data_IF_230014337272
#
_entry.id   IF_230014337272
#
_cell.length_a   1.000
_cell.length_b   1.000
_cell.length_c   1.000
_cell.angle_alpha   90.00
_cell.angle_beta   90.00
_cell.angle_gamma   90.00
#
_symmetry.space_group_name_H-M   'P 1'
#
loop_
_entity.id
_entity.type
_entity.pdbx_description
1 polymer ?
#
# COMPACT_ATOMS: atom_id res chain seq x y z
N UNK A 1 -13.55 9.27 -6.62
CA UNK A 1 -13.65 10.61 -5.55
C UNK A 1 -11.83 11.50 -5.91
N UNK A 2 -12.19 12.26 -6.32
CA UNK A 2 -10.88 12.92 -7.21
C UNK A 2 -10.84 14.23 -6.29
N UNK A 3 -9.38 13.85 -5.51
CA UNK A 3 -9.13 15.53 -4.60
C UNK A 3 -9.59 15.92 -3.87
N UNK A 4 -10.60 14.74 -2.66
CA UNK A 4 -10.56 14.87 -1.26
C UNK A 4 -10.50 13.63 -0.61
N UNK A 5 -9.85 14.09 0.98
CA UNK A 5 -9.47 13.23 1.25
C UNK A 5 -10.69 12.29 2.11
N UNK A 6 -10.65 11.10 1.88
CA UNK A 6 -11.89 10.43 3.13
C UNK A 6 -11.06 9.54 4.11
N UNK A 7 -11.89 9.34 4.86
CA UNK A 7 -11.35 8.39 6.18
C UNK A 7 -11.58 6.96 4.91
N UNK A 8 -10.74 6.01 5.81
CA UNK A 8 -10.65 4.48 5.16
C UNK A 8 -11.49 3.92 6.51
N UNK A 9 -12.53 3.15 6.36
CA UNK A 9 -13.24 2.05 7.57
C UNK A 9 -12.53 1.40 7.88
N UNK A 10 -12.29 1.56 8.99
CA UNK A 10 -11.70 0.49 10.06
C UNK A 10 -10.12 0.60 10.17
N UNK A 11 -9.65 -0.05 10.95
CA UNK A 11 -8.06 0.20 11.23
C UNK A 11 -7.14 -0.79 9.82
N UNK A 12 -5.91 0.19 9.46
CA UNK A 12 -5.24 -0.73 8.59
C UNK A 12 -4.01 -1.46 9.67
N UNK A 13 -3.18 -2.49 9.12
CA UNK A 13 -2.29 -2.67 9.64
C UNK A 13 -1.11 -1.86 9.54
N UNK A 14 -1.32 -1.34 7.93
CA UNK A 14 -0.02 -0.69 7.43
C UNK A 14 0.49 0.67 8.88
N UNK A 15 1.38 0.51 9.19
CA UNK A 15 1.99 1.83 10.27
C UNK A 15 2.27 3.35 9.21
N UNK A 16 2.20 4.27 10.45
CA UNK A 16 2.89 5.46 10.06
C UNK A 16 1.90 5.64 8.79
N UNK A 17 0.93 5.41 8.37
CA UNK A 17 0.17 6.13 7.28
C UNK A 17 -1.02 6.93 7.38
N UNK A 18 -1.26 7.78 6.85
CA UNK A 18 -2.23 8.91 7.58
C UNK A 18 -2.90 9.04 8.75
N UNK A 19 -3.51 10.17 8.85
CA UNK A 19 -4.09 10.19 10.46
C UNK A 19 -5.39 10.59 10.09
N UNK A 20 -6.27 10.60 11.52
CA UNK A 20 -7.87 11.14 11.39
C UNK A 20 -7.76 12.91 11.36
N UNK A 21 -7.08 13.25 10.92
CA UNK A 21 -7.44 14.99 10.47
C UNK A 21 -6.63 15.44 9.40
N UNK A 22 -7.19 16.62 9.03
CA UNK A 22 -6.56 17.21 7.70
C UNK A 22 -5.76 18.00 8.25
N UNK A 23 -4.76 18.51 7.60
CA UNK A 23 -3.56 19.35 8.39
C UNK A 23 -3.85 20.33 7.16
N UNK A 24 -2.55 21.43 8.21
CA UNK A 24 -2.78 22.19 6.63
C UNK A 24 -1.86 22.19 5.53
N UNK A 25 -0.94 21.35 5.80
CA UNK A 25 -0.05 20.80 4.47
C UNK A 25 -1.22 19.89 3.78
N UNK A 26 -1.87 19.03 3.78
CA UNK A 26 -3.08 18.50 3.23
C UNK A 26 -3.70 19.42 2.83
N UNK A 27 -4.35 20.15 3.55
CA UNK A 27 -5.49 20.88 3.18
C UNK A 27 -4.67 21.85 2.12
N UNK A 28 -3.60 22.13 1.89
CA UNK A 28 -3.25 23.50 1.00
C UNK A 28 -2.29 22.41 -0.23
N UNK A 29 -2.45 20.90 -0.75
CA UNK A 29 -2.04 20.16 -1.13
C UNK A 29 -2.82 19.93 -2.84
N UNK A 30 -2.49 20.63 -3.86
CA UNK A 30 -3.28 19.93 -4.94
C UNK A 30 -3.59 18.28 -5.40
N UNK A 31 -4.60 18.05 -5.31
CA UNK A 31 -4.40 16.18 -5.35
C UNK A 31 -5.30 15.91 -6.75
N UNK A 32 -4.79 15.44 -7.90
CA UNK A 32 -5.48 15.47 -9.07
C UNK A 32 -6.39 13.77 -9.17
N UNK A 33 -6.09 12.96 -8.17
CA UNK A 33 -6.73 12.19 -7.97
C UNK A 33 -6.39 11.07 -6.48
N UNK A 34 -7.47 10.32 -6.19
CA UNK A 34 -6.90 9.20 -5.19
C UNK A 34 -7.26 7.40 -5.28
N UNK A 35 -6.88 6.81 -4.25
CA UNK A 35 -6.78 5.63 -5.03
C UNK A 35 -6.77 4.93 -3.58
N UNK A 36 -8.20 4.14 -3.21
CA UNK A 36 -7.68 3.49 -1.89
C UNK A 36 -7.35 1.88 -1.97
N UNK A 37 -6.59 1.54 -1.37
CA UNK A 37 -6.16 0.45 -1.41
C UNK A 37 -6.27 -0.63 -0.17
N UNK A 38 -6.73 -1.84 -0.48
CA UNK A 38 -7.12 -3.02 0.64
C UNK A 38 -6.07 -3.38 1.32
N UNK A 39 -5.92 -3.66 2.56
CA UNK A 39 -4.78 -4.38 3.28
C UNK A 39 -4.63 -5.74 2.64
N UNK A 40 -5.50 -6.23 2.36
CA UNK A 40 -4.92 -7.84 1.47
C UNK A 40 -4.48 -7.42 0.03
N UNK A 41 -5.07 -6.91 -0.97
CA UNK A 41 -4.10 -6.13 -1.79
C UNK A 41 -2.70 -5.69 -1.39
N UNK A 42 -2.39 -4.90 -0.42
CA UNK A 42 -1.27 -4.53 -0.21
C UNK A 42 -0.43 -5.71 0.26
N UNK A 43 -1.12 -6.64 0.72
CA UNK A 43 -0.11 -8.04 1.32
C UNK A 43 -0.02 -8.63 0.02
N UNK A 44 -0.83 -8.91 -0.67
CA UNK A 44 -0.38 -9.74 -1.97
C UNK A 44 0.83 -9.02 -2.69
N UNK A 45 0.77 -7.81 -3.25
CA UNK A 45 1.65 -7.40 -4.08
C UNK A 45 3.11 -7.33 -3.18
N UNK A 46 3.13 -7.46 -1.80
CA UNK A 46 4.27 -7.29 -0.76
C UNK A 46 5.01 -8.67 -0.71
N UNK A 47 4.22 -10.05 -0.81
CA UNK A 47 5.05 -10.87 -0.90
C UNK A 47 4.88 -11.50 -2.25
N UNK A 48 4.01 -11.17 -3.26
CA UNK A 48 4.58 -11.32 -4.80
C UNK A 48 5.76 -10.79 -5.30
N UNK A 49 6.32 -9.45 -5.05
CA UNK A 49 7.63 -8.89 -4.91
C UNK A 49 8.32 -9.61 -4.57
N UNK A 50 8.48 -10.02 -3.21
CA UNK A 50 9.65 -10.44 -2.44
C UNK A 50 9.75 -12.38 -3.27
N UNK A 51 8.90 -13.07 -3.57
CA UNK A 51 8.92 -14.26 -3.90
C UNK A 51 9.48 -14.33 -5.36
N UNK A 52 8.76 -13.17 -6.03
CA UNK A 52 9.04 -13.16 -7.48
C UNK A 52 10.68 -12.11 -8.34
N UNK A 53 10.81 -11.07 -7.45
CA UNK A 53 11.71 -10.03 -7.43
C UNK A 53 12.32 -10.39 -6.37
N UNK A 54 12.30 -10.76 -5.36
CA UNK A 54 13.57 -10.77 -4.21
C UNK A 54 13.40 -9.50 -3.58
N UNK A 55 12.44 -8.79 -3.71
CA UNK A 55 12.31 -7.18 -3.09
C UNK A 55 11.77 -7.22 -1.49
N UNK A 56 11.94 -6.79 -0.67
CA UNK A 56 11.92 -7.54 0.44
C UNK A 56 11.32 -5.67 1.18
N UNK A 57 9.87 -5.60 1.12
CA UNK A 57 9.52 -4.34 1.04
C UNK A 57 8.18 -3.92 2.29
N UNK A 58 8.27 -2.92 2.72
CA UNK A 58 7.31 -2.61 3.77
C UNK A 58 5.75 -2.37 3.23
N UNK A 59 4.73 -2.44 4.07
CA UNK A 59 3.63 -2.08 3.83
C UNK A 59 3.15 -0.99 2.86
N UNK A 60 3.68 0.18 3.46
CA UNK A 60 3.30 1.50 2.83
C UNK A 60 4.02 1.26 1.04
N UNK A 61 5.44 0.59 1.09
CA UNK A 61 5.37 1.02 -0.40
C UNK A 61 4.65 -0.28 -1.06
N UNK A 62 4.46 -1.25 -0.70
CA UNK A 62 3.00 -2.12 -1.26
C UNK A 62 2.11 -1.52 -1.81
N UNK A 63 1.56 -0.51 -0.68
CA UNK A 63 0.39 0.25 -0.90
C UNK A 63 0.66 0.97 -2.14
N UNK A 64 1.55 2.22 -2.35
CA UNK A 64 2.41 2.84 -3.16
C UNK A 64 2.73 1.98 -4.70
N UNK A 65 2.89 0.59 -4.67
CA UNK A 65 2.79 -0.30 -5.74
C UNK A 65 1.94 -0.53 -6.41
N UNK A 66 0.40 -0.49 -5.18
CA UNK A 66 -0.37 -0.86 -5.88
C UNK A 66 -1.43 0.11 -6.42
N UNK A 67 -1.42 1.00 -5.79
CA UNK A 67 -1.74 2.74 -6.25
C UNK A 67 -1.31 2.34 -7.23
N UNK A 68 0.26 2.60 -7.96
CA UNK A 68 1.29 2.51 -9.21
C UNK A 68 0.31 1.91 -9.93
N UNK A 69 0.19 0.79 -10.00
CA UNK A 69 -0.39 -0.45 -10.49
C UNK A 69 -1.64 -0.24 -10.94
N UNK A 70 -2.62 0.32 -10.06
CA UNK A 70 -3.85 0.78 -11.00
C UNK A 70 -3.62 1.95 -11.96
N UNK A 71 -2.87 2.60 -11.14
CA UNK A 71 -2.97 3.66 -12.18
C UNK A 71 -2.58 3.36 -13.81
N UNK A 72 -1.43 2.25 -13.95
CA UNK A 72 -0.81 2.22 -14.97
C UNK A 72 -1.92 1.13 -15.43
N UNK A 73 -2.82 0.61 -15.60
CA UNK A 73 -4.23 -0.02 -15.73
C UNK A 73 -4.94 1.18 -16.73
N UNK A 74 -5.10 2.61 -15.71
CA UNK A 74 -6.24 3.45 -16.75
C UNK A 74 -5.20 4.40 -17.36
N UNK A 75 -3.98 4.45 -17.08
CA UNK A 75 -3.52 5.53 -18.73
C UNK A 75 -3.10 4.53 -19.48
N UNK A 76 -2.93 3.28 -19.41
CA UNK A 76 -2.20 2.34 -20.92
C UNK A 76 -1.19 2.75 -20.82
N UNK A 77 -0.55 2.16 -22.01
CA UNK A 77 0.85 2.22 -22.26
C UNK A 77 1.46 3.40 -22.54
N UNK A 78 2.85 3.54 -22.52
CA UNK A 78 3.22 5.03 -23.43
C UNK A 78 3.74 6.10 -21.90
N UNK A 79 3.02 5.64 -21.03
CA UNK A 79 3.26 6.82 -19.48
C UNK A 79 4.20 6.22 -18.35
N UNK A 80 4.68 7.17 -17.93
CA UNK A 80 5.61 6.98 -16.73
C UNK A 80 5.56 7.26 -15.66
N UNK A 81 5.36 6.08 -15.01
CA UNK A 81 4.82 6.59 -12.97
C UNK A 81 5.82 6.41 -12.26
N UNK A 82 5.45 7.71 -11.56
CA UNK A 82 6.28 7.38 -10.35
C UNK A 82 6.47 7.11 -8.73
N UNK A 83 6.72 6.13 -8.38
CA UNK A 83 6.35 6.02 -6.67
C UNK A 83 7.58 6.13 -5.76
N UNK A 84 7.19 5.96 -4.36
CA UNK A 84 8.15 5.83 -3.57
C UNK A 84 8.33 4.91 -2.98
N UNK A 85 9.64 4.02 -2.57
CA UNK A 85 9.29 2.94 -1.70
C UNK A 85 9.36 3.60 -0.38
N UNK A 86 8.94 3.44 0.51
CA UNK A 86 9.54 3.83 1.83
C UNK A 86 10.66 3.15 2.87
N UNK A 87 9.97 1.78 3.43
CA UNK A 87 11.02 1.49 4.05
C UNK A 87 11.07 -0.25 3.79
N UNK A 88 12.09 -0.41 3.86
CA UNK A 88 12.01 -1.96 3.86
C UNK A 88 11.16 -3.31 4.49
N UNK A 89 11.20 -4.68 4.51
CA UNK A 89 10.43 -5.27 5.29
C UNK A 89 10.53 -5.30 6.50
N UNK A 90 12.24 -4.93 6.67
CA UNK A 90 12.84 -5.86 8.11
C UNK A 90 11.92 -4.95 9.58
N UNK A 91 11.64 -3.91 8.92
CA UNK A 91 10.67 -3.81 10.32
C UNK A 91 9.12 -3.86 10.77
N UNK A 92 9.06 -4.84 9.47
CA UNK A 92 7.68 -5.17 9.66
C UNK A 92 7.38 -7.24 9.93
N UNK A 93 8.68 -7.60 10.26
CA UNK A 93 8.98 -9.38 10.63
C UNK A 93 7.44 -9.51 11.67
N UNK A 94 7.29 -8.81 12.55
CA UNK A 94 6.32 -9.86 13.72
C UNK A 94 4.48 -9.14 13.43
N UNK A 95 5.01 -8.27 11.90
CA UNK A 95 3.81 -7.88 11.69
C UNK A 95 2.89 -8.58 10.07
N UNK A 96 3.38 -7.97 9.23
CA UNK A 96 3.44 -8.26 7.97
C UNK A 96 3.72 -9.30 7.18
N UNK A 97 5.18 -9.46 7.64
CA UNK A 97 5.80 -11.02 7.38
C UNK A 97 5.46 -12.13 8.87
N UNK A 98 4.69 -11.63 9.53
CA UNK A 98 4.52 -13.33 10.36
C UNK A 98 3.00 -13.75 10.15
N UNK A 99 3.09 -15.16 9.53
CA UNK A 99 1.36 -15.70 9.07
C UNK A 99 0.05 -15.57 10.25
N UNK A 100 0.59 -15.93 11.72
CA UNK A 100 -0.36 -15.65 12.89
C UNK A 100 -0.78 -14.64 12.93
N UNK A 101 0.17 -13.08 13.28
CA UNK A 101 -0.55 -12.11 12.80
C UNK A 101 -1.76 -11.78 11.66
N UNK A 102 -1.10 -12.28 10.38
CA UNK A 102 -2.00 -11.91 9.59
C UNK A 102 -2.81 -12.71 9.38
N UNK A 103 -3.31 -13.60 9.79
CA UNK A 103 -4.69 -14.44 10.33
C UNK A 103 -5.32 -14.06 10.58
N UNK A 104 -4.72 -13.71 12.26
CA UNK A 104 -5.82 -12.60 12.97
C UNK A 104 -6.48 -11.56 12.36
N UNK A 105 -5.72 -10.96 11.58
CA UNK A 105 -5.99 -9.94 10.47
C UNK A 105 -7.29 -9.96 10.01
N UNK A 106 -7.83 -11.65 9.34
CA UNK A 106 -8.15 -12.05 8.33
C UNK A 106 -7.43 -11.51 6.79
N UNK A 107 -6.10 -12.09 7.02
CA UNK A 107 -5.53 -11.37 5.99
C UNK A 107 -4.68 -13.25 5.74
N UNK A 108 -4.47 -13.19 4.24
CA UNK A 108 -3.50 -14.38 4.28
C UNK A 108 -2.23 -14.13 2.78
N UNK A 109 -0.95 -14.25 3.21
CA UNK A 109 -0.13 -14.44 2.40
C UNK A 109 -0.42 -15.45 1.22
N UNK A 110 -0.53 -14.65 0.53
CA UNK A 110 -0.06 -16.25 -0.82
C UNK A 110 1.09 -15.74 -1.45
N UNK A 111 1.36 -17.12 -1.27
CA UNK A 111 2.81 -17.52 -2.02
C UNK A 111 2.35 -18.13 -3.00
N UNK A 112 2.81 -17.23 -4.23
CA UNK A 112 2.18 -17.86 -5.69
C UNK A 112 3.64 -19.19 -6.23
N UNK A 113 3.44 -20.14 -6.55
CA UNK A 113 4.40 -20.63 -6.50
C UNK A 113 5.01 -20.91 -8.34
#
# INVERSE_FOLDING_TARGET
MEGEPIMSPGPSITEGIGNSRITKNLANTQIDGAIQVQDQDMVDMVYSLLHEDGWFLGSSSGINLCSAYEVAKKLGPGNTIVTILCDDGSKYQSTLFNQEFLERKSLRARIVP
#
